data_IF_075016663112
#
_entry.id   IF_075016663112
#
_cell.length_a   1.000
_cell.length_b   1.000
_cell.length_c   1.000
_cell.angle_alpha   90.00
_cell.angle_beta   90.00
_cell.angle_gamma   90.00
#
_symmetry.space_group_name_H-M   'P 1'
#
loop_
_entity.id
_entity.type
_entity.pdbx_description
1 polymer ?
#
# COMPACT_ATOMS: atom_id res chain seq x y z
N UNK A 1 37.70 -1.70 -1.03
CA UNK A 1 37.13 -0.66 -0.34
C UNK A 1 35.68 -1.20 -0.65
N UNK A 2 34.97 -2.10 0.28
CA UNK A 2 33.65 -2.86 -0.56
C UNK A 2 32.97 -2.61 0.97
N UNK A 3 32.47 -2.33 1.33
CA UNK A 3 31.22 -2.63 2.34
C UNK A 3 30.53 -2.81 2.04
N UNK A 4 29.99 -4.78 2.53
CA UNK A 4 29.47 -5.23 2.70
C UNK A 4 28.36 -4.69 3.34
N UNK A 5 27.57 -4.10 3.08
CA UNK A 5 26.07 -3.96 3.85
C UNK A 5 25.46 -4.93 4.02
N UNK A 6 25.58 -5.20 5.29
CA UNK A 6 24.13 -6.06 5.84
C UNK A 6 22.97 -5.63 5.75
N UNK A 7 22.30 -6.50 4.83
CA UNK A 7 20.91 -6.20 4.76
C UNK A 7 20.41 -7.31 6.14
N UNK A 8 20.19 -6.12 7.35
CA UNK A 8 19.81 -6.53 8.25
C UNK A 8 18.06 -6.36 7.99
N UNK A 9 17.67 -7.81 8.04
CA UNK A 9 15.91 -8.05 7.92
C UNK A 9 15.76 -6.86 8.66
N UNK A 10 15.05 -5.91 8.55
CA UNK A 10 14.36 -4.75 8.85
C UNK A 10 13.05 -5.20 9.31
N UNK A 11 12.66 -5.13 10.21
CA UNK A 11 10.59 -5.24 10.54
C UNK A 11 10.34 -3.78 9.96
N UNK A 12 9.75 -4.09 8.83
CA UNK A 12 9.48 -2.28 7.99
C UNK A 12 7.83 -1.61 9.04
N UNK A 13 7.45 -2.73 10.13
CA UNK A 13 6.56 -1.88 11.26
C UNK A 13 6.85 -0.54 11.39
N UNK A 14 7.75 -0.09 11.95
CA UNK A 14 8.45 0.99 11.97
C UNK A 14 8.78 2.18 10.91
N UNK A 15 8.25 1.26 9.95
CA UNK A 15 7.91 3.03 9.09
C UNK A 15 6.38 2.69 8.46
N UNK A 16 5.68 2.48 9.23
CA UNK A 16 4.43 2.68 9.64
C UNK A 16 3.60 3.25 10.83
N UNK A 17 3.40 4.41 10.70
CA UNK A 17 3.39 5.69 11.52
C UNK A 17 1.79 5.78 11.76
N UNK A 18 1.50 5.40 13.33
CA UNK A 18 -0.01 5.23 14.27
C UNK A 18 0.00 6.86 14.58
N UNK A 19 -1.35 7.41 14.08
CA UNK A 19 -1.47 8.49 14.34
C UNK A 19 -2.95 8.54 15.21
N UNK A 20 -3.01 9.24 16.05
CA UNK A 20 -4.62 8.97 17.29
C UNK A 20 -5.01 10.36 16.83
N UNK A 21 -4.37 11.44 16.33
CA UNK A 21 -5.35 12.71 16.67
C UNK A 21 -4.90 13.51 15.28
N UNK A 22 -6.29 14.37 15.25
CA UNK A 22 -6.21 15.17 13.61
C UNK A 22 -5.41 16.23 13.13
N UNK A 23 -4.37 16.84 14.40
CA UNK A 23 -3.61 17.91 13.98
C UNK A 23 -1.77 16.86 13.47
N UNK A 24 -1.54 15.84 14.12
CA UNK A 24 -0.82 15.09 13.49
C UNK A 24 -1.26 14.48 11.92
N UNK A 25 -2.12 14.09 11.78
CA UNK A 25 -2.59 13.96 10.42
C UNK A 25 -2.47 14.42 9.59
N UNK A 26 -3.11 16.06 9.99
CA UNK A 26 -2.82 16.95 9.00
C UNK A 26 -1.47 17.38 8.87
N UNK A 27 -0.55 17.23 9.72
CA UNK A 27 1.02 17.43 9.41
C UNK A 27 1.77 16.22 8.65
N UNK A 28 1.09 15.50 8.71
CA UNK A 28 1.42 14.20 7.36
C UNK A 28 1.15 14.99 6.00
N UNK A 29 -0.01 15.24 6.48
CA UNK A 29 -0.59 15.41 4.61
C UNK A 29 -0.15 16.63 4.26
N UNK A 30 0.58 17.53 4.90
CA UNK A 30 1.18 18.60 4.78
C UNK A 30 2.51 18.71 4.27
N UNK A 31 3.44 17.83 4.94
CA UNK A 31 4.87 17.20 5.00
C UNK A 31 5.11 15.85 3.62
N UNK A 32 4.16 15.59 3.54
CA UNK A 32 4.28 14.25 2.65
C UNK A 32 3.19 14.55 1.32
N UNK A 33 3.54 14.54 0.15
CA UNK A 33 2.84 14.44 -1.21
C UNK A 33 2.19 13.36 -1.48
N UNK A 34 2.57 11.99 -0.59
CA UNK A 34 1.96 10.42 -1.19
C UNK A 34 2.04 9.99 0.17
N UNK A 35 0.32 9.91 0.44
CA UNK A 35 -0.01 9.10 1.88
C UNK A 35 -1.02 7.95 1.55
N UNK A 36 -0.54 6.95 2.03
CA UNK A 36 -1.48 5.91 2.42
C UNK A 36 -2.15 5.75 3.48
N UNK A 37 -3.27 5.42 4.02
CA UNK A 37 -3.68 5.88 4.91
C UNK A 37 -4.82 4.40 5.29
N UNK A 38 -4.23 3.75 6.49
CA UNK A 38 -4.49 2.16 6.67
C UNK A 38 -5.86 2.69 7.84
N UNK A 39 -6.88 2.43 7.81
CA UNK A 39 -7.96 2.60 8.86
C UNK A 39 -8.60 1.47 9.25
N UNK A 40 -8.43 1.37 9.78
CA UNK A 40 -9.59 -0.35 10.77
C UNK A 40 -9.60 0.07 11.68
N UNK A 41 -10.67 -1.35 12.08
CA UNK A 41 -11.60 -1.09 13.58
C UNK A 41 -10.80 -1.57 14.56
N UNK A 42 -9.75 -1.95 14.15
CA UNK A 42 -8.77 -2.66 15.30
C UNK A 42 -7.53 -2.54 15.22
N UNK A 43 -6.53 -2.39 15.71
CA UNK A 43 -4.88 -2.74 15.08
C UNK A 43 -5.20 -4.67 14.97
N UNK A 44 -6.14 -5.24 15.64
CA UNK A 44 -6.18 -6.99 15.44
C UNK A 44 -6.77 -7.18 14.30
N UNK A 45 -8.06 -6.30 13.93
CA UNK A 45 -8.66 -6.23 11.92
C UNK A 45 -7.63 -6.08 11.06
N UNK A 46 -6.55 -5.99 10.71
CA UNK A 46 -5.32 -5.75 10.21
C UNK A 46 -4.24 -7.06 10.30
N UNK A 47 -5.12 -7.47 9.22
CA UNK A 47 -4.35 -9.10 8.86
C UNK A 47 -2.96 -9.52 8.67
N UNK A 48 -2.59 -8.37 7.70
CA UNK A 48 -1.39 -8.54 6.93
C UNK A 48 -0.49 -7.06 7.10
N UNK A 49 -0.11 -6.87 8.58
CA UNK A 49 0.84 -5.99 8.81
C UNK A 49 2.23 -6.33 8.14
N UNK A 50 2.30 -7.87 7.79
CA UNK A 50 4.12 -7.78 7.04
C UNK A 50 3.64 -7.38 5.95
N UNK A 51 2.94 -7.12 4.97
CA UNK A 51 2.51 -6.86 3.10
C UNK A 51 2.48 -5.10 3.91
N UNK A 52 1.57 -4.59 4.49
CA UNK A 52 2.08 -3.09 4.60
C UNK A 52 3.23 -2.91 4.85
N UNK A 53 4.16 -3.12 6.10
CA UNK A 53 5.40 -3.47 5.90
C UNK A 53 6.77 -3.48 5.13
N UNK A 54 6.27 -4.47 4.65
CA UNK A 54 7.04 -4.90 3.10
C UNK A 54 7.01 -3.07 2.15
N UNK A 55 5.07 -2.92 1.89
CA UNK A 55 5.54 -1.93 1.49
C UNK A 55 5.72 -0.39 1.69
N UNK A 56 5.64 -0.32 2.87
CA UNK A 56 6.53 0.82 3.64
C UNK A 56 7.78 0.93 3.71
N UNK A 57 8.32 0.30 4.13
CA UNK A 57 9.97 -0.22 3.27
C UNK A 57 10.45 -0.02 1.41
N UNK A 58 9.68 -0.45 0.92
CA UNK A 58 9.96 -0.48 -0.74
C UNK A 58 9.39 1.12 -1.54
N UNK A 59 8.44 2.03 -0.34
CA UNK A 59 8.37 3.15 -0.76
C UNK A 59 8.71 3.93 0.16
N UNK A 60 9.78 3.69 0.92
CA UNK A 60 10.50 5.00 1.76
C UNK A 60 11.13 5.63 1.07
N UNK A 61 10.66 7.26 1.36
CA UNK A 61 11.47 8.37 0.71
C UNK A 61 10.57 8.76 -0.31
N UNK A 62 9.14 8.03 -0.79
CA UNK A 62 8.44 8.18 -2.50
C UNK A 62 6.99 8.25 -1.27
N UNK A 63 6.75 7.12 -0.46
CA UNK A 63 5.25 7.37 0.00
C UNK A 63 5.78 7.39 1.72
N UNK A 64 4.48 7.56 2.23
CA UNK A 64 4.30 7.60 3.87
C UNK A 64 2.77 6.79 4.07
N UNK A 65 2.86 5.55 4.95
CA UNK A 65 2.11 4.78 5.63
C UNK A 65 1.71 5.44 7.14
N UNK A 66 0.77 5.74 7.06
CA UNK A 66 0.14 5.59 8.54
C UNK A 66 -0.97 4.67 8.64
N UNK A 67 -1.30 4.79 9.64
CA UNK A 67 -2.30 3.67 10.47
C UNK A 67 -3.16 4.38 11.46
N UNK A 68 -4.17 3.82 11.41
CA UNK A 68 -5.40 4.73 12.52
C UNK A 68 -6.28 3.82 12.77
N UNK A 69 -6.15 4.07 14.17
CA UNK A 69 -7.49 2.48 14.45
C UNK A 69 -8.36 3.33 15.03
N UNK A 70 -10.04 2.97 14.15
CA UNK A 70 -10.48 3.72 14.63
C UNK A 70 -11.98 3.41 15.78
N UNK A 71 -11.13 2.11 16.40
CA UNK A 71 -11.67 1.83 17.90
C UNK A 71 -11.23 2.64 19.39
N UNK A 72 -10.05 2.90 18.81
CA UNK A 72 -9.33 3.49 20.19
C UNK A 72 -9.53 5.19 19.35
N UNK A 73 -9.18 5.46 18.52
CA UNK A 73 -9.11 6.71 17.72
C UNK A 73 -10.51 7.35 17.52
N UNK A 74 -11.49 7.18 17.99
CA UNK A 74 -12.67 7.03 17.17
C UNK A 74 -13.40 9.03 17.24
N UNK A 75 -12.63 9.83 17.97
CA UNK A 75 -12.82 11.17 17.46
C UNK A 75 -12.09 11.83 16.12
N UNK A 76 -10.74 11.14 16.30
CA UNK A 76 -10.11 11.61 14.52
C UNK A 76 -10.96 10.56 13.65
N UNK A 77 -11.26 9.36 13.69
CA UNK A 77 -12.14 8.94 12.50
C UNK A 77 -13.60 10.05 12.30
N UNK A 78 -14.32 10.14 13.11
CA UNK A 78 -15.44 10.59 13.35
C UNK A 78 -15.32 12.02 12.64
N UNK A 79 -14.56 12.65 12.47
CA UNK A 79 -13.81 14.36 12.17
C UNK A 79 -13.85 13.87 10.46
N UNK A 80 -13.01 12.88 10.50
CA UNK A 80 -12.94 12.49 8.87
C UNK A 80 -14.08 11.81 8.15
N UNK A 81 -15.17 11.69 8.72
CA UNK A 81 -15.98 10.72 8.51
C UNK A 81 -16.02 9.59 7.89
N UNK A 82 -15.00 8.35 8.78
CA UNK A 82 -14.53 7.21 8.40
C UNK A 82 -14.97 6.47 9.41
N UNK A 83 -15.79 4.97 8.75
CA UNK A 83 -16.10 4.18 9.58
C UNK A 83 -15.84 2.37 9.33
N UNK A 84 -14.75 1.80 8.75
CA UNK A 84 -14.39 1.11 8.66
C UNK A 84 -15.24 -0.31 9.26
N UNK A 85 -15.93 -1.15 8.64
CA UNK A 85 -16.07 -2.32 8.79
C UNK A 85 -14.80 -3.04 9.97
N UNK A 86 -13.75 -3.60 8.80
CA UNK A 86 -12.66 -4.14 9.20
C UNK A 86 -11.02 -3.23 9.14
N UNK A 87 -11.30 -3.44 7.86
CA UNK A 87 -10.20 -2.28 7.26
C UNK A 87 -10.15 -1.40 6.27
N UNK A 88 -9.98 -0.41 5.66
CA UNK A 88 -10.24 0.90 5.08
C UNK A 88 -8.79 1.23 4.33
N UNK A 89 -8.60 1.39 2.84
CA UNK A 89 -7.42 2.11 2.77
C UNK A 89 -7.67 3.37 1.99
N UNK A 90 -6.64 4.13 2.36
CA UNK A 90 -7.15 5.64 1.72
C UNK A 90 -6.07 6.24 0.95
N UNK A 91 -6.11 6.90 -0.19
CA UNK A 91 -5.07 7.32 -0.12
C UNK A 91 -5.23 9.00 -0.82
N UNK A 92 -3.98 9.47 -0.32
CA UNK A 92 -3.71 11.05 -0.21
C UNK A 92 -2.83 11.64 -0.97
N UNK A 93 -2.77 12.67 -1.35
CA UNK A 93 -2.23 13.19 -2.77
C UNK A 93 -1.52 14.46 -2.71
N UNK A 94 -0.87 15.25 -2.51
CA UNK A 94 -0.84 16.79 -1.76
C UNK A 94 -1.69 17.34 -1.28
N UNK A 95 -1.74 16.65 -0.05
CA UNK A 95 -2.66 17.02 1.51
C UNK A 95 -3.79 16.54 1.01
N UNK A 96 -4.49 16.67 0.00
CA UNK A 96 -5.81 16.15 -0.53
C UNK A 96 -6.49 14.75 -0.40
N UNK A 97 -7.44 14.31 -0.06
CA UNK A 97 -7.30 12.90 -0.51
C UNK A 97 -8.12 12.72 -2.17
N UNK A 98 -7.55 11.47 -2.31
CA UNK A 98 -7.30 11.31 -3.84
C UNK A 98 -8.42 9.90 -4.13
N UNK A 99 -8.16 9.23 -3.32
CA UNK A 99 -9.31 8.14 -3.55
C UNK A 99 -8.67 6.87 -2.75
N UNK A 100 -10.29 5.97 -2.54
CA UNK A 100 -9.84 4.47 -1.76
C UNK A 100 -9.57 3.75 -2.63
N UNK A 101 -8.16 3.02 -1.95
CA UNK A 101 -7.63 2.09 -2.96
C UNK A 101 -8.44 1.10 -3.05
N UNK A 102 -8.24 0.30 -4.08
CA UNK A 102 -9.67 -0.74 -4.96
C UNK A 102 -9.13 -1.61 -5.54
N UNK A 103 -7.43 -2.07 -5.97
CA UNK A 103 -6.80 -2.91 -6.44
C UNK A 103 -6.77 -3.68 -5.37
N UNK A 104 -5.76 -4.83 -5.96
CA UNK A 104 -5.36 -6.29 -5.29
C UNK A 104 -4.38 -5.77 -4.08
N UNK A 105 -4.61 -6.38 -2.79
CA UNK A 105 -3.38 -6.43 -1.50
C UNK A 105 -2.57 -7.11 -1.68
N UNK A 106 -1.67 -6.74 -2.80
CA UNK A 106 -0.10 -7.53 -2.74
C UNK A 106 0.70 -6.22 -2.35
N UNK A 107 1.89 -6.42 -2.33
CA UNK A 107 3.15 -5.49 -2.40
C UNK A 107 3.20 -4.93 -3.52
N UNK A 108 3.07 -6.09 -4.79
CA UNK A 108 3.42 -4.88 -5.95
C UNK A 108 2.21 -4.63 -6.60
N UNK A 109 0.98 -4.85 -6.35
CA UNK A 109 0.12 -3.76 -6.73
C UNK A 109 -0.04 -2.39 -5.85
N UNK A 110 0.28 -2.40 -4.80
CA UNK A 110 0.23 -1.35 -3.67
C UNK A 110 1.47 -0.54 -4.28
N UNK A 111 2.41 -0.65 -4.32
CA UNK A 111 3.54 -0.35 -4.92
C UNK A 111 3.66 0.15 -6.35
N UNK A 112 3.24 -0.18 -7.01
CA UNK A 112 2.70 0.41 -7.92
C UNK A 112 1.62 1.52 -8.58
N UNK A 113 0.20 0.85 -7.61
CA UNK A 113 -0.05 2.51 -7.09
C UNK A 113 0.12 3.48 -6.40
N UNK A 114 1.34 3.57 -5.86
CA UNK A 114 1.96 4.26 -5.08
C UNK A 114 2.94 5.13 -6.14
N UNK A 115 3.67 4.69 -6.67
CA UNK A 115 4.24 4.76 -8.01
C UNK A 115 3.94 5.80 -8.79
N UNK A 116 2.29 5.37 -9.27
CA UNK A 116 1.88 6.56 -10.39
C UNK A 116 -0.10 6.13 -9.72
N UNK A 117 -0.48 7.00 -8.78
CA UNK A 117 -1.45 7.22 -8.03
C UNK A 117 -2.98 7.37 -9.10
N UNK A 118 -2.12 8.21 -10.32
CA UNK A 118 -3.38 8.25 -11.13
C UNK A 118 -2.87 7.60 -12.61
N UNK A 119 -2.33 6.70 -12.27
CA UNK A 119 -2.19 5.60 -13.72
C UNK A 119 -3.27 4.54 -13.55
N UNK A 120 -3.45 3.91 -14.61
CA UNK A 120 -4.68 3.04 -14.65
C UNK A 120 -4.20 1.90 -13.77
N UNK A 121 -5.65 0.98 -13.88
CA UNK A 121 -4.94 -0.21 -13.29
C UNK A 121 -4.38 -1.18 -14.44
N UNK A 122 -3.01 -1.98 -13.86
CA UNK A 122 -2.55 -2.53 -15.05
C UNK A 122 -3.29 -3.64 -15.49
N UNK A 123 -3.42 -4.09 -16.40
CA UNK A 123 -4.05 -4.95 -17.20
C UNK A 123 -3.74 -6.57 -16.00
N UNK A 124 -2.59 -6.87 -15.80
CA UNK A 124 -2.39 -7.99 -15.20
C UNK A 124 -3.11 -8.38 -14.07
N UNK A 125 -3.87 -6.76 -13.55
CA UNK A 125 -4.59 -7.39 -11.99
C UNK A 125 -5.83 -7.60 -12.46
N UNK A 126 -6.39 -7.66 -13.51
CA UNK A 126 -7.63 -7.89 -13.75
C UNK A 126 -7.75 -9.65 -13.36
N UNK A 127 -8.93 -9.83 -12.95
CA UNK A 127 -9.45 -11.31 -12.47
C UNK A 127 -9.71 -12.11 -13.96
N UNK A 128 -9.74 -11.45 -14.91
CA UNK A 128 -10.08 -12.50 -16.29
C UNK A 128 -8.49 -12.72 -17.21
N UNK A 129 -7.32 -12.35 -16.70
CA UNK A 129 -6.05 -12.50 -17.36
C UNK A 129 -5.53 -14.17 -16.52
N UNK A 130 -5.86 -14.87 -16.37
CA UNK A 130 -5.60 -16.27 -15.70
C UNK A 130 -5.12 -16.89 -16.83
N UNK A 131 -4.06 -17.48 -17.35
CA UNK A 131 -4.04 -18.58 -18.31
C UNK A 131 -3.33 -18.00 -19.69
N UNK A 132 -2.20 -17.32 -20.13
CA UNK A 132 -1.80 -17.17 -21.29
C UNK A 132 -0.47 -18.06 -21.35
N UNK A 133 -0.90 -19.47 -21.62
CA UNK A 133 0.25 -20.60 -22.00
C UNK A 133 1.38 -19.97 -23.07
N UNK A 134 2.17 -19.40 -23.26
CA UNK A 134 3.51 -19.54 -23.43
C UNK A 134 3.81 -20.94 -24.31
N UNK A 135 3.51 -20.97 -25.64
CA UNK A 135 3.77 -22.28 -26.11
C UNK A 135 5.26 -21.65 -26.53
N UNK A 136 6.10 -21.91 -26.14
CA UNK A 136 7.70 -22.17 -26.64
C UNK A 136 8.08 -23.74 -26.37
N UNK A 137 7.38 -24.00 -28.20
CA UNK A 137 8.44 -24.94 -28.60
C UNK A 137 8.07 -24.32 -30.52
N UNK A 138 9.08 -23.83 -30.68
CA UNK A 138 9.47 -23.77 -31.87
C UNK A 138 10.56 -25.39 -32.21
N UNK A 139 9.77 -25.80 -33.30
CA UNK A 139 10.99 -27.04 -34.17
C UNK A 139 10.91 -28.23 -33.41
N UNK A 140 10.15 -29.19 -34.42
CA UNK A 140 10.44 -29.34 -35.63
C UNK A 140 9.46 -30.44 -36.42
N UNK A 141 9.21 -29.70 -37.48
CA UNK A 141 8.54 -30.82 -38.22
C UNK A 141 8.99 -30.98 -38.90
N UNK A 142 9.61 -32.40 -39.66
CA UNK A 142 10.76 -32.56 -40.62
C UNK A 142 9.88 -33.46 -41.53
N UNK A 143 10.11 -32.64 -42.97
CA UNK A 143 9.03 -33.30 -43.76
C UNK A 143 10.02 -34.67 -43.99
N UNK A 144 9.41 -35.68 -45.39
CA UNK A 144 9.73 -36.57 -46.18
C UNK A 144 9.92 -38.13 -45.13
#
# INVERSE_FOLDING_TARGET
LISCVQLAKRNGRDEIKRVGDFKEFKKYLRTHNNVLVVFSKSEKAVTDWKLLADVALEMRGQATILFIDCGDDKKLCKKLKISPSNVELKHYHEGEFNKNYDRKNTVKSMVNFLRDPKGDIPWEEELTAQDVIHLENKQVIKDI
#
